data_IF_010699442302
#
_entry.id   IF_010699442302
#
_cell.length_a   1.000
_cell.length_b   1.000
_cell.length_c   1.000
_cell.angle_alpha   90.00
_cell.angle_beta   90.00
_cell.angle_gamma   90.00
#
_symmetry.space_group_name_H-M   'P 1'
#
loop_
_entity.id
_entity.type
_entity.pdbx_description
1 polymer ?
#
# COMPACT_ATOMS: atom_id res chain seq x y z
N UNK A 1 2.32 -31.48 -63.89
CA UNK A 1 2.34 -33.03 -63.54
C UNK A 1 4.10 -32.81 -63.60
N UNK A 2 4.44 -33.50 -62.59
CA UNK A 2 5.60 -33.46 -62.14
C UNK A 2 5.65 -35.18 -62.34
N UNK A 3 6.91 -35.60 -62.41
CA UNK A 3 7.33 -36.82 -62.28
C UNK A 3 7.93 -37.12 -61.03
N UNK A 4 7.37 -37.80 -60.06
CA UNK A 4 8.68 -38.15 -58.88
C UNK A 4 8.89 -39.69 -58.91
N UNK A 5 10.10 -40.24 -58.72
CA UNK A 5 10.90 -41.58 -58.70
C UNK A 5 10.21 -42.28 -57.35
N UNK A 6 9.68 -43.33 -57.92
CA UNK A 6 9.14 -44.58 -56.85
C UNK A 6 10.37 -45.11 -55.95
N UNK A 7 9.65 -45.27 -54.66
CA UNK A 7 11.25 -45.12 -53.39
C UNK A 7 11.62 -46.76 -53.78
N UNK A 8 10.90 -47.27 -54.44
CA UNK A 8 11.02 -49.12 -54.68
C UNK A 8 11.43 -49.25 -55.55
N UNK A 9 11.66 -49.15 -56.81
CA UNK A 9 11.77 -49.26 -58.38
C UNK A 9 12.20 -48.25 -59.31
N UNK A 10 12.90 -47.01 -58.64
CA UNK A 10 13.69 -46.43 -59.54
C UNK A 10 13.44 -45.50 -60.30
N UNK A 11 11.64 -45.79 -60.99
CA UNK A 11 11.21 -45.80 -62.59
C UNK A 11 10.58 -44.53 -61.80
N UNK A 12 9.91 -43.24 -63.02
CA UNK A 12 9.64 -41.90 -62.88
C UNK A 12 8.16 -41.95 -63.23
N UNK A 13 7.16 -42.21 -62.03
CA UNK A 13 5.73 -41.96 -61.89
C UNK A 13 5.13 -40.62 -61.91
N UNK A 14 3.74 -40.45 -62.22
CA UNK A 14 3.01 -39.91 -61.74
C UNK A 14 2.90 -39.02 -60.12
N UNK A 15 3.20 -38.29 -60.16
CA UNK A 15 2.93 -37.14 -58.67
C UNK A 15 1.15 -37.42 -58.20
N UNK A 16 0.44 -37.88 -59.29
CA UNK A 16 -1.06 -38.40 -58.75
C UNK A 16 -1.09 -39.52 -58.46
N UNK A 17 -0.49 -40.54 -58.69
CA UNK A 17 -0.80 -42.49 -58.81
C UNK A 17 -0.62 -42.43 -57.16
N UNK A 18 -1.32 -43.17 -57.08
CA UNK A 18 -1.95 -43.86 -55.57
C UNK A 18 -0.83 -44.94 -55.56
N UNK A 19 -0.89 -45.69 -56.50
CA UNK A 19 0.30 -47.32 -56.59
C UNK A 19 1.02 -46.91 -57.90
N UNK A 20 2.08 -47.26 -57.59
CA UNK A 20 3.28 -47.51 -59.06
C UNK A 20 2.94 -48.52 -59.73
N UNK A 21 2.78 -48.54 -61.23
CA UNK A 21 2.21 -49.18 -62.03
C UNK A 21 3.21 -50.29 -62.36
N UNK A 22 5.18 -50.08 -61.47
CA UNK A 22 5.98 -50.97 -62.34
C UNK A 22 6.01 -51.79 -60.71
N UNK A 23 5.96 -51.48 -59.83
CA UNK A 23 6.19 -52.54 -58.73
C UNK A 23 5.00 -52.81 -57.53
N UNK A 24 3.72 -51.86 -58.32
CA UNK A 24 3.08 -52.32 -57.03
C UNK A 24 2.56 -51.09 -56.06
N UNK A 25 3.82 -50.75 -55.66
CA UNK A 25 3.88 -50.09 -53.93
C UNK A 25 2.31 -48.44 -54.20
N UNK A 26 2.31 -48.13 -53.00
CA UNK A 26 1.16 -47.47 -52.52
C UNK A 26 2.07 -46.27 -52.38
N UNK A 27 1.82 -45.13 -53.06
CA UNK A 27 2.82 -43.67 -53.11
C UNK A 27 1.45 -42.68 -52.21
N UNK A 28 2.21 -42.44 -50.94
CA UNK A 28 1.08 -41.89 -50.05
C UNK A 28 1.48 -40.14 -50.13
N UNK A 29 0.78 -39.69 -50.89
CA UNK A 29 0.66 -38.32 -51.05
C UNK A 29 0.06 -37.71 -49.68
N UNK A 30 0.93 -37.32 -49.13
CA UNK A 30 0.27 -36.31 -47.91
C UNK A 30 -0.50 -35.13 -48.21
N UNK A 31 -1.81 -35.19 -48.16
CA UNK A 31 -2.83 -33.80 -47.88
C UNK A 31 -2.23 -32.22 -47.53
N UNK A 32 -1.95 -31.43 -48.28
CA UNK A 32 -1.25 -30.02 -47.66
C UNK A 32 -2.13 -30.01 -46.84
N UNK A 33 -1.10 -29.63 -44.91
CA UNK A 33 -2.35 -28.95 -44.03
C UNK A 33 -2.61 -27.47 -43.64
N UNK A 34 -4.03 -27.29 -44.06
CA UNK A 34 -4.18 -26.36 -44.13
C UNK A 34 -4.27 -25.69 -42.43
N UNK A 35 -2.61 -24.71 -42.19
CA UNK A 35 -3.03 -23.96 -41.05
C UNK A 35 -3.39 -23.01 -40.67
N UNK A 36 -4.59 -23.26 -39.75
CA UNK A 36 -5.57 -21.91 -39.70
C UNK A 36 -4.70 -21.27 -38.55
N UNK A 37 -3.95 -20.42 -38.37
CA UNK A 37 -2.79 -19.50 -38.21
C UNK A 37 -4.10 -18.96 -36.50
N UNK A 38 -3.26 -19.38 -35.60
CA UNK A 38 -4.01 -18.65 -34.14
C UNK A 38 -3.31 -17.60 -33.84
N UNK A 39 -3.05 -16.71 -34.24
CA UNK A 39 -2.03 -15.19 -34.71
C UNK A 39 -3.33 -13.65 -33.71
N UNK A 40 -4.79 -14.30 -34.11
CA UNK A 40 -5.70 -13.22 -34.16
C UNK A 40 -6.32 -13.58 -32.20
N UNK A 41 -6.41 -14.84 -31.79
CA UNK A 41 -6.49 -15.15 -30.54
C UNK A 41 -5.27 -14.69 -29.42
N UNK A 42 -4.00 -14.75 -29.99
CA UNK A 42 -3.31 -14.65 -28.79
C UNK A 42 -3.00 -12.52 -28.65
N UNK A 43 -3.60 -11.65 -30.02
CA UNK A 43 -3.70 -10.51 -29.98
C UNK A 43 -4.58 -10.32 -29.01
N UNK A 44 -5.84 -10.42 -29.27
CA UNK A 44 -7.09 -10.36 -28.52
C UNK A 44 -6.73 -10.55 -27.15
N UNK A 45 -6.28 -11.69 -26.24
CA UNK A 45 -6.32 -11.89 -25.82
C UNK A 45 -5.07 -10.97 -24.95
N UNK A 46 -3.78 -10.44 -25.40
CA UNK A 46 -3.01 -9.10 -25.27
C UNK A 46 -3.97 -8.17 -24.70
N UNK A 47 -4.34 -7.49 -25.97
CA UNK A 47 -5.44 -6.55 -25.32
C UNK A 47 -6.60 -6.44 -24.77
N UNK A 48 -6.80 -7.77 -24.33
CA UNK A 48 -7.91 -7.87 -22.93
C UNK A 48 -7.00 -7.89 -21.63
N UNK A 49 -5.73 -8.28 -21.70
CA UNK A 49 -4.92 -7.70 -20.05
C UNK A 49 -4.19 -6.67 -20.51
N UNK A 50 -3.97 -5.69 -21.03
CA UNK A 50 -3.59 -4.38 -21.37
C UNK A 50 -4.47 -3.60 -20.46
N UNK A 51 -5.89 -4.05 -21.27
CA UNK A 51 -7.56 -3.00 -20.80
C UNK A 51 -7.75 -3.62 -19.18
N UNK A 52 -7.70 -5.21 -18.83
CA UNK A 52 -8.15 -5.72 -17.31
C UNK A 52 -7.40 -5.21 -16.23
N UNK A 53 -6.07 -4.80 -16.66
CA UNK A 53 -5.29 -4.78 -15.69
C UNK A 53 -5.13 -3.56 -15.07
N UNK A 54 -5.29 -2.22 -16.13
CA UNK A 54 -5.31 -0.91 -15.28
C UNK A 54 -6.86 -0.89 -14.85
N UNK A 55 -8.13 -1.13 -14.86
CA UNK A 55 -9.41 -1.49 -14.80
C UNK A 55 -9.04 -2.39 -13.14
N UNK A 56 -8.59 -2.88 -12.88
CA UNK A 56 -8.19 -4.15 -11.72
C UNK A 56 -7.65 -2.93 -10.82
N UNK A 57 -6.35 -2.34 -11.33
CA UNK A 57 -5.82 -1.12 -10.18
C UNK A 57 -6.49 -0.52 -9.73
N UNK A 58 -7.03 0.17 -10.90
CA UNK A 58 -7.86 0.92 -10.08
C UNK A 58 -9.25 0.53 -9.16
N UNK A 59 -9.45 -0.39 -9.14
CA UNK A 59 -10.76 -0.79 -8.39
C UNK A 59 -10.36 -0.79 -7.21
N UNK A 60 -9.27 -1.88 -7.78
CA UNK A 60 -8.33 -2.29 -6.42
C UNK A 60 -7.72 -1.32 -5.49
N UNK A 61 -7.56 -0.19 -5.92
CA UNK A 61 -7.49 1.58 -5.78
C UNK A 61 -8.49 2.26 -4.72
N UNK A 62 -9.60 2.10 -5.70
CA UNK A 62 -11.09 2.54 -4.96
C UNK A 62 -10.83 1.92 -3.87
N UNK A 63 -11.37 0.27 -3.69
CA UNK A 63 -11.56 -0.35 -3.01
C UNK A 63 -10.62 -0.65 -1.67
N UNK A 64 -9.40 -0.35 -1.91
CA UNK A 64 -8.44 -0.04 -0.74
C UNK A 64 -8.81 1.48 -0.03
N UNK A 65 -8.96 2.49 -0.65
CA UNK A 65 -9.42 3.64 -0.39
C UNK A 65 -10.59 4.00 0.58
N UNK A 66 -11.37 3.33 0.01
CA UNK A 66 -12.89 3.27 0.61
C UNK A 66 -12.67 2.21 2.26
N UNK A 67 -11.71 1.37 2.26
CA UNK A 67 -11.50 0.24 3.39
C UNK A 67 -11.06 0.89 4.26
N UNK A 68 -9.79 1.75 4.06
CA UNK A 68 -9.08 2.32 4.82
C UNK A 68 -9.70 3.08 5.69
N UNK A 69 -10.50 4.20 5.61
CA UNK A 69 -11.47 5.08 6.14
C UNK A 69 -10.40 6.24 6.69
N UNK A 70 -11.10 7.84 7.22
CA UNK A 70 -10.32 8.82 7.78
C UNK A 70 -8.55 8.12 8.69
N UNK A 71 -9.49 7.35 9.70
CA UNK A 71 -8.85 7.20 11.02
C UNK A 71 -7.73 6.57 10.47
N UNK A 72 -7.59 5.33 8.77
CA UNK A 72 -6.34 4.29 8.85
C UNK A 72 -5.34 5.74 7.99
N UNK A 73 -5.90 7.10 7.80
CA UNK A 73 -4.97 7.94 6.65
C UNK A 73 -4.39 8.34 7.51
N UNK A 74 -5.41 8.97 8.74
CA UNK A 74 -4.81 9.39 10.21
C UNK A 74 -3.36 8.87 10.82
N UNK A 75 -3.83 7.86 10.47
CA UNK A 75 -2.28 7.00 11.36
C UNK A 75 -1.26 6.75 10.49
N UNK A 76 -1.57 6.55 9.07
CA UNK A 76 -0.36 6.71 8.12
C UNK A 76 0.56 7.65 7.77
N UNK A 77 -0.80 8.42 8.08
CA UNK A 77 0.21 10.37 7.64
C UNK A 77 0.48 10.34 9.13
N UNK A 78 0.60 9.99 10.40
CA UNK A 78 0.97 10.06 11.44
C UNK A 78 2.20 9.06 11.19
N UNK A 79 2.12 7.82 11.03
CA UNK A 79 3.67 7.07 11.30
C UNK A 79 4.56 7.65 10.43
N UNK A 80 4.36 8.21 9.09
CA UNK A 80 5.03 9.20 8.14
C UNK A 80 5.71 9.71 8.43
N UNK A 81 4.84 10.91 9.35
CA UNK A 81 5.43 12.04 10.14
C UNK A 81 6.45 11.89 11.22
N UNK A 82 6.15 10.98 11.77
CA UNK A 82 7.38 10.72 13.41
C UNK A 82 8.69 10.31 12.78
N UNK A 83 8.19 9.20 11.18
CA UNK A 83 9.57 8.75 11.16
C UNK A 83 10.99 10.06 10.50
N UNK A 84 10.22 11.00 9.43
CA UNK A 84 10.65 11.83 9.02
C UNK A 84 11.28 12.63 10.14
N UNK A 85 11.10 12.57 11.19
CA UNK A 85 11.91 13.11 12.30
C UNK A 85 12.30 12.73 13.52
N UNK A 86 12.48 11.22 13.16
CA UNK A 86 13.47 10.21 13.49
C UNK A 86 14.70 10.32 12.78
N UNK A 87 15.70 9.94 14.28
CA UNK A 87 17.35 9.53 13.61
C UNK A 87 17.39 8.43 12.85
N UNK A 88 16.83 7.82 13.20
CA UNK A 88 16.66 6.41 12.68
C UNK A 88 15.32 5.60 11.89
N UNK A 89 14.94 6.39 11.06
CA UNK A 89 13.18 5.94 10.62
C UNK A 89 13.23 4.35 10.82
N UNK A 90 13.67 3.54 9.89
CA UNK A 90 13.61 2.01 10.21
C UNK A 90 13.86 1.46 11.85
N UNK A 91 14.15 2.13 12.83
CA UNK A 91 14.24 1.51 13.83
C UNK A 91 12.99 1.58 15.16
N UNK A 92 12.00 3.09 14.24
CA UNK A 92 10.88 3.33 14.82
C UNK A 92 10.37 2.58 15.26
N UNK A 93 9.89 2.39 16.64
CA UNK A 93 8.80 1.39 17.53
C UNK A 93 7.70 2.57 18.09
N UNK A 94 6.52 2.23 17.71
CA UNK A 94 5.50 3.19 18.57
C UNK A 94 5.02 2.05 19.86
N UNK A 95 5.27 2.35 21.05
CA UNK A 95 4.86 1.72 21.93
C UNK A 95 3.44 1.55 22.49
N UNK A 96 3.11 2.51 22.63
CA UNK A 96 1.85 2.44 22.78
C UNK A 96 0.72 3.85 21.72
N UNK A 97 0.01 3.57 21.27
CA UNK A 97 -0.76 4.46 20.60
C UNK A 97 -2.52 3.93 20.63
N UNK A 98 -3.47 5.46 20.84
CA UNK A 98 -4.83 5.53 20.71
C UNK A 98 -5.25 6.69 19.89
N UNK A 99 -6.45 6.51 19.66
CA UNK A 99 -7.17 7.66 18.77
C UNK A 99 -8.51 8.03 19.09
N UNK A 100 -8.31 9.54 19.37
CA UNK A 100 -9.09 10.16 19.69
C UNK A 100 -9.90 11.41 18.57
N UNK A 101 -11.20 11.03 18.70
CA UNK A 101 -12.33 11.57 17.56
C UNK A 101 -13.21 12.81 18.21
N UNK A 102 -12.78 13.72 17.80
CA UNK A 102 -14.00 15.16 18.02
C UNK A 102 -14.68 15.43 16.94
N UNK A 103 -15.96 16.16 17.00
CA UNK A 103 -16.60 16.74 16.15
C UNK A 103 -16.84 18.09 16.50
N UNK A 104 -15.86 19.37 15.50
CA UNK A 104 -16.12 20.66 15.36
C UNK A 104 -17.12 21.26 15.42
N UNK A 105 -17.47 22.25 15.67
CA UNK A 105 -18.93 22.95 15.31
C UNK A 105 -19.66 22.75 13.89
N UNK A 106 -18.69 22.95 13.03
CA UNK A 106 -18.75 23.23 11.65
C UNK A 106 -19.10 21.45 11.18
N UNK A 107 -19.24 20.27 12.17
CA UNK A 107 -19.68 19.41 12.02
C UNK A 107 -18.16 18.19 11.34
N UNK A 108 -17.25 19.03 11.10
CA UNK A 108 -15.88 18.42 10.55
C UNK A 108 -15.32 16.93 11.50
N UNK A 109 -14.31 16.36 11.64
CA UNK A 109 -14.40 15.18 12.27
C UNK A 109 -12.74 15.42 12.79
N UNK A 110 -12.66 16.20 14.01
CA UNK A 110 -10.90 16.07 14.31
C UNK A 110 -10.67 14.91 14.80
N UNK A 111 -9.54 14.19 13.90
CA UNK A 111 -8.84 12.86 13.95
C UNK A 111 -7.54 13.17 14.75
N UNK A 112 -7.42 12.74 16.04
CA UNK A 112 -5.93 12.84 16.92
C UNK A 112 -5.35 11.21 17.13
N UNK A 113 -4.11 11.02 16.59
CA UNK A 113 -3.05 10.20 17.27
C UNK A 113 -2.33 9.69 18.35
N UNK A 114 -2.32 9.84 19.52
CA UNK A 114 -1.20 10.34 20.67
C UNK A 114 -1.18 8.94 20.93
N UNK A 115 0.29 8.83 21.56
CA UNK A 115 0.88 7.69 22.18
C UNK A 115 2.60 7.88 22.36
N UNK A 116 3.33 6.89 22.44
CA UNK A 116 4.53 7.11 22.75
C UNK A 116 5.36 6.14 21.43
N UNK A 117 6.68 6.89 21.16
CA UNK A 117 7.09 6.26 20.22
C UNK A 117 8.47 6.30 20.84
N UNK A 118 9.36 5.27 20.09
CA UNK A 118 10.89 5.17 20.60
C UNK A 118 11.43 5.19 19.32
N UNK A 119 12.94 5.40 19.44
CA UNK A 119 13.83 4.65 17.88
C UNK A 119 15.13 4.82 18.61
N UNK A 120 15.93 4.14 17.68
CA UNK A 120 17.50 3.97 18.03
C UNK A 120 18.19 5.40 17.99
N UNK A 121 19.00 6.09 18.43
CA UNK A 121 19.98 7.08 19.02
C UNK A 121 20.61 7.37 18.07
N UNK A 122 21.76 7.78 17.45
CA UNK A 122 22.89 7.74 17.27
C UNK A 122 24.02 6.78 17.65
N UNK A 123 24.11 6.29 18.73
CA UNK A 123 24.69 5.13 19.42
C UNK A 123 24.32 4.00 19.20
N UNK A 124 22.81 4.04 18.46
CA UNK A 124 22.39 2.11 17.81
C UNK A 124 21.25 2.09 19.51
N UNK A 125 21.47 2.70 20.28
CA UNK A 125 20.24 2.20 21.58
C UNK A 125 18.80 2.88 21.60
N UNK A 126 18.28 2.14 22.12
CA UNK A 126 16.87 2.88 22.47
C UNK A 126 16.77 3.29 23.60
N UNK A 127 15.68 4.35 23.64
CA UNK A 127 15.25 5.35 24.68
C UNK A 127 14.44 5.33 25.41
N UNK A 128 14.04 5.69 26.85
CA UNK A 128 12.69 5.79 27.57
C UNK A 128 11.34 6.01 26.19
N UNK A 129 11.30 6.50 25.06
CA UNK A 129 10.41 6.66 24.46
C UNK A 129 9.98 8.52 24.58
N UNK A 130 9.48 8.93 23.62
CA UNK A 130 9.07 10.12 23.72
C UNK A 130 6.92 9.79 22.91
N UNK A 131 6.33 10.91 23.59
CA UNK A 131 5.21 11.35 23.79
C UNK A 131 4.95 11.82 22.66
N UNK A 132 4.10 12.02 21.38
CA UNK A 132 3.45 12.13 20.71
C UNK A 132 2.27 12.83 20.14
N UNK A 133 1.71 13.30 20.00
CA UNK A 133 0.27 13.75 19.53
C UNK A 133 0.55 14.58 17.97
N UNK A 134 -0.74 13.90 17.62
CA UNK A 134 -0.94 14.21 16.33
C UNK A 134 -2.43 14.59 16.18
N UNK A 135 -2.17 15.82 14.84
CA UNK A 135 -3.85 16.41 14.26
C UNK A 135 -3.94 16.21 12.93
N UNK A 136 -4.91 15.66 12.46
CA UNK A 136 -5.92 15.72 11.37
C UNK A 136 -6.79 16.17 11.19
N UNK A 137 -7.55 16.70 10.21
CA UNK A 137 -8.82 17.00 10.16
C UNK A 137 -9.70 16.36 8.78
N UNK A 138 -10.84 15.52 9.05
CA UNK A 138 -11.81 15.00 8.16
C UNK A 138 -12.94 15.81 7.61
N UNK A 139 -13.22 16.16 6.14
CA UNK A 139 -14.67 17.00 6.62
C UNK A 139 -15.55 15.98 5.78
N UNK A 140 -16.41 16.00 6.58
CA UNK A 140 -17.29 14.65 6.06
C UNK A 140 -18.54 15.68 5.05
N UNK A 141 -18.66 16.69 5.02
CA UNK A 141 -19.27 17.50 4.01
C UNK A 141 -18.66 17.59 2.67
N UNK A 142 -17.74 17.55 2.56
CA UNK A 142 -16.94 17.24 1.28
C UNK A 142 -16.22 15.61 1.08
N UNK A 143 -16.69 15.38 1.95
CA UNK A 143 -15.86 13.68 2.03
C UNK A 143 -14.48 13.57 1.74
N UNK A 144 -13.80 14.52 2.20
CA UNK A 144 -12.09 15.08 2.00
C UNK A 144 -11.23 14.41 3.35
N UNK A 145 -10.04 13.91 3.68
CA UNK A 145 -9.33 13.71 4.31
C UNK A 145 -8.26 14.51 4.28
N UNK A 146 -8.29 16.07 4.65
CA UNK A 146 -7.13 17.07 5.32
C UNK A 146 -6.59 16.34 5.88
N UNK A 147 -5.04 15.96 5.48
CA UNK A 147 -3.74 15.35 6.32
C UNK A 147 -3.18 15.49 7.34
N UNK A 148 -1.98 14.99 7.86
CA UNK A 148 -1.97 15.63 9.05
C UNK A 148 -1.70 17.31 9.21
N UNK A 149 -2.20 17.92 9.96
CA UNK A 149 -2.03 19.19 10.17
C UNK A 149 -0.90 19.73 11.13
N UNK A 150 -0.79 18.62 12.23
CA UNK A 150 0.27 18.72 12.99
C UNK A 150 0.68 17.60 13.42
N UNK A 151 2.27 16.91 13.92
CA UNK A 151 2.64 16.31 14.38
C UNK A 151 3.66 17.06 16.01
N UNK A 152 3.54 16.76 16.80
CA UNK A 152 4.25 17.24 17.66
C UNK A 152 4.41 15.67 18.83
N UNK A 153 5.84 15.73 18.77
CA UNK A 153 6.58 14.93 19.72
C UNK A 153 7.19 16.01 21.27
N UNK A 154 7.16 15.18 22.21
CA UNK A 154 7.24 16.33 23.67
C UNK A 154 9.10 16.13 23.24
N UNK A 155 9.42 17.50 24.01
CA UNK A 155 10.67 17.51 24.50
C UNK A 155 10.89 17.00 25.72
N UNK A 156 11.94 16.32 26.08
CA UNK A 156 12.24 15.75 27.23
C UNK A 156 12.99 16.62 28.49
N UNK A 157 13.53 17.48 27.70
CA UNK A 157 14.38 18.33 28.84
C UNK A 157 13.22 19.77 29.39
N UNK A 158 12.13 19.74 28.13
CA UNK A 158 10.80 20.68 28.57
C UNK A 158 9.90 19.68 29.67
N UNK A 159 10.20 18.97 29.47
CA UNK A 159 8.50 17.76 30.42
C UNK A 159 9.48 17.21 31.99
N UNK A 160 10.67 17.64 31.92
CA UNK A 160 11.34 17.38 32.79
C UNK A 160 11.49 18.44 33.92
N UNK A 161 11.85 19.50 33.48
CA UNK A 161 11.53 20.82 33.73
C UNK A 161 10.67 20.90 34.42
N UNK A 162 9.33 20.98 33.46
CA UNK A 162 8.08 21.34 34.19
C UNK A 162 7.61 20.37 35.08
N UNK A 163 7.87 18.58 35.36
CA UNK A 163 7.57 18.06 36.21
C UNK A 163 8.70 18.43 37.69
N UNK A 164 9.87 19.07 37.07
CA UNK A 164 10.52 19.47 38.52
C UNK A 164 10.29 20.46 39.80
N UNK A 165 9.47 21.45 38.47
CA UNK A 165 8.91 22.61 38.87
C UNK A 165 6.92 22.25 39.56
N UNK A 166 6.91 21.31 39.32
CA UNK A 166 5.19 21.28 39.42
C UNK A 166 4.55 22.06 38.38
N UNK A 167 4.83 22.04 37.35
CA UNK A 167 3.82 22.79 36.39
C UNK A 167 3.64 21.40 35.21
N UNK A 168 2.67 21.82 34.20
CA UNK A 168 2.41 21.42 33.10
C UNK A 168 3.66 22.14 31.99
N UNK A 169 4.22 20.58 31.13
CA UNK A 169 4.78 21.28 29.89
C UNK A 169 3.73 21.99 28.94
N UNK A 170 4.74 22.70 28.12
CA UNK A 170 4.24 23.20 26.74
C UNK A 170 3.23 22.42 25.97
N UNK A 171 3.97 21.11 25.98
CA UNK A 171 3.41 20.26 25.35
C UNK A 171 2.06 19.21 26.01
N UNK A 172 2.04 19.24 27.28
CA UNK A 172 0.73 19.09 27.80
C UNK A 172 -0.68 20.03 27.80
N UNK A 173 -0.37 20.75 27.85
CA UNK A 173 -1.17 21.94 27.67
C UNK A 173 -1.65 22.25 26.08
N UNK A 174 -0.35 22.43 25.14
CA UNK A 174 -1.13 22.81 24.14
C UNK A 174 -1.38 21.70 22.61
N UNK A 175 -1.11 20.33 23.21
CA UNK A 175 -1.08 19.13 22.14
C UNK A 175 -1.99 18.27 23.27
N UNK A 176 -1.40 17.46 24.08
CA UNK A 176 -1.80 16.60 24.98
C UNK A 176 -3.41 17.35 25.36
N UNK A 177 -3.75 17.98 26.17
CA UNK A 177 -4.78 17.96 27.04
C UNK A 177 -5.76 18.23 25.83
N UNK A 178 -5.60 19.45 24.51
CA UNK A 178 -6.20 19.62 23.84
C UNK A 178 -7.03 18.11 22.59
N UNK A 179 -6.02 17.92 22.13
CA UNK A 179 -5.63 16.79 21.11
C UNK A 179 -6.49 15.15 21.66
N UNK A 180 -5.63 14.67 22.85
CA UNK A 180 -5.75 13.56 23.37
C UNK A 180 -6.49 13.30 24.54
N UNK A 181 -7.37 14.08 24.89
CA UNK A 181 -8.58 13.75 25.89
C UNK A 181 -9.60 13.21 25.38
N UNK A 182 -9.97 12.10 26.21
CA UNK A 182 -11.54 11.90 25.99
C UNK A 182 -12.13 11.31 27.38
N UNK A 183 -13.33 10.69 27.28
CA UNK A 183 -13.47 9.85 28.57
C UNK A 183 -13.05 8.56 28.60
N UNK A 184 -12.08 7.88 28.47
CA UNK A 184 -11.15 7.09 28.63
C UNK A 184 -9.90 7.62 28.82
N UNK A 185 -9.38 8.67 28.54
CA UNK A 185 -8.27 8.90 28.21
C UNK A 185 -8.12 10.48 29.06
N UNK A 186 -7.87 10.56 30.47
CA UNK A 186 -8.11 12.09 31.20
C UNK A 186 -7.22 13.15 31.11
N UNK A 187 -6.98 14.14 30.74
CA UNK A 187 -5.96 15.52 30.74
C UNK A 187 -5.34 15.33 31.85
N UNK A 188 -3.71 15.20 31.51
CA UNK A 188 -2.97 15.40 32.50
C UNK A 188 -2.66 16.63 33.36
N UNK A 189 -2.86 16.64 34.67
CA UNK A 189 -2.92 17.64 35.70
C UNK A 189 -1.22 17.87 36.57
N UNK A 190 -1.27 19.27 36.43
CA UNK A 190 -0.06 19.42 37.12
C UNK A 190 0.12 18.51 38.58
N UNK A 191 1.65 17.74 38.58
CA UNK A 191 1.89 17.55 39.70
C UNK A 191 2.04 18.81 40.66
N UNK A 192 1.32 18.84 41.83
CA UNK A 192 1.47 19.33 43.07
C UNK A 192 2.75 18.91 44.23
N UNK A 193 3.56 19.52 43.94
CA UNK A 193 4.87 19.29 44.73
C UNK A 193 4.43 19.12 46.10
N UNK A 194 3.63 18.41 46.81
CA UNK A 194 3.39 18.68 48.28
C UNK A 194 3.40 16.96 48.77
N UNK A 195 4.88 16.94 48.98
CA UNK A 195 5.38 15.91 49.74
C UNK A 195 6.74 16.18 49.84
#
# INVERSE_FOLDING_TARGET
MALISCPECEKFISDQASNCPHCGCQIKQMPADSRKGGAGRALAWVFGVIVAIPVLLIVGFYTRNKAIGPVGWAQDDTVKALKERMKDPDSMVIKSSFVVQKTDEKGDQLISMCGVVNGKNSFGGYTDGTRFASRSTYSKSLDVFFGIRSVQMEDPEQQRTAREVGMLSGFDKVYWNEWCVDAEHPPVVATNKSD
#
